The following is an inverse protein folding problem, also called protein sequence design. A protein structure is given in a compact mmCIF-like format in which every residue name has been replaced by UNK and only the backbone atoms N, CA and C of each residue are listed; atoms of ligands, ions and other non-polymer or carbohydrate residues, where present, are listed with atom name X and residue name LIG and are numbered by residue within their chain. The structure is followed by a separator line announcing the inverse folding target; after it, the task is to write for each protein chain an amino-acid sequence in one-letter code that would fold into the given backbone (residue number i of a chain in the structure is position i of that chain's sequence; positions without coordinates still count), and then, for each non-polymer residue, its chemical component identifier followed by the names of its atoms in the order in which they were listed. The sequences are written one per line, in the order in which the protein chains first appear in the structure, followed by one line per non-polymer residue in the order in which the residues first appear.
data_IF_109445139362
#
_entry.id   IF_109445139362
#
_cell.length_a   1.000
_cell.length_b   1.000
_cell.length_c   1.000
_cell.angle_alpha   90.00
_cell.angle_beta   90.00
_cell.angle_gamma   90.00
#
_symmetry.space_group_name_H-M   'P 1'
#
loop_
_entity.id
_entity.type
_entity.pdbx_description
1 polymer ?
#
# COMPACT_ATOMS: atom_id res chain seq x y z
N UNK A 1 14.99 -8.97 -18.50
CA UNK A 1 15.24 -9.57 -16.49
C UNK A 1 15.51 -8.16 -16.04
N UNK A 2 14.75 -7.25 -15.71
CA UNK A 2 14.82 -6.40 -14.35
C UNK A 2 14.96 -7.37 -13.08
N UNK A 3 15.68 -7.13 -12.45
CA UNK A 3 15.79 -7.77 -10.88
C UNK A 3 14.64 -6.73 -10.18
N UNK A 4 13.69 -7.30 -10.31
CA UNK A 4 13.13 -7.19 -9.18
C UNK A 4 13.41 -7.31 -7.59
N UNK A 5 14.05 -5.57 -7.21
CA UNK A 5 14.89 -5.59 -6.29
C UNK A 5 13.60 -6.12 -4.87
N UNK A 6 12.44 -5.98 -4.75
CA UNK A 6 11.08 -6.06 -3.72
C UNK A 6 11.60 -7.89 -3.41
N UNK A 7 11.64 -8.54 -4.43
CA UNK A 7 11.14 -10.20 -4.35
C UNK A 7 11.41 -10.33 -3.48
N UNK A 8 12.55 -10.43 -2.88
CA UNK A 8 13.04 -11.76 -1.69
C UNK A 8 12.19 -10.66 -0.54
N UNK A 9 11.52 -10.03 -0.73
CA UNK A 9 10.55 -9.41 0.81
C UNK A 9 9.53 -9.99 0.41
N UNK A 10 8.95 -10.21 -0.25
CA UNK A 10 8.16 -11.32 0.03
C UNK A 10 8.18 -13.23 -0.34
N UNK A 11 9.27 -13.05 0.06
CA UNK A 11 9.33 -14.74 0.07
C UNK A 11 9.04 -15.27 1.08
N UNK A 12 8.34 -16.68 0.31
CA UNK A 12 7.33 -17.46 0.95
C UNK A 12 5.67 -17.29 1.38
N UNK A 13 5.33 -16.07 -0.17
CA UNK A 13 4.22 -15.79 -0.23
C UNK A 13 3.35 -16.61 -1.14
N UNK A 14 4.20 -17.60 -1.58
CA UNK A 14 3.37 -18.89 -1.98
C UNK A 14 2.76 -20.13 -1.26
N UNK A 15 2.59 -19.56 0.06
CA UNK A 15 2.64 -20.50 1.20
C UNK A 15 1.69 -19.71 2.02
N UNK A 16 0.94 -19.00 1.53
CA UNK A 16 -0.31 -17.89 2.00
C UNK A 16 -1.59 -18.55 1.72
N UNK A 17 -2.31 -18.27 2.83
CA UNK A 17 -3.88 -19.12 2.19
C UNK A 17 -4.84 -17.94 1.58
N UNK A 18 -4.26 -16.30 1.98
CA UNK A 18 -4.95 -15.51 1.28
C UNK A 18 -3.82 -14.29 1.38
N UNK A 19 -4.25 -13.43 0.26
CA UNK A 19 -3.36 -12.25 -0.31
C UNK A 19 -4.35 -10.93 0.24
N UNK A 20 -4.16 -10.14 0.38
CA UNK A 20 -4.63 -8.89 0.27
C UNK A 20 -3.74 -7.59 -0.15
N UNK A 21 -3.93 -6.91 -1.28
CA UNK A 21 -3.49 -5.57 -1.58
C UNK A 21 -4.54 -4.53 -2.66
N UNK A 22 -3.52 -3.61 -3.01
CA UNK A 22 -4.46 -2.58 -3.27
C UNK A 22 -3.99 -1.67 -4.60
N UNK A 23 -4.47 -2.21 -5.83
CA UNK A 23 -4.22 -1.54 -6.97
C UNK A 23 -3.91 0.29 -6.55
N UNK A 24 -4.70 1.02 -5.79
CA UNK A 24 -5.19 1.98 -6.00
C UNK A 24 -3.94 2.78 -4.81
N UNK A 25 -2.96 1.98 -4.34
CA UNK A 25 -1.81 2.67 -3.88
C UNK A 25 -0.72 2.45 -5.13
N UNK A 26 0.49 1.77 -5.34
CA UNK A 26 1.38 1.56 -6.13
C UNK A 26 1.20 0.81 -7.45
N UNK A 27 -0.05 0.39 -7.79
CA UNK A 27 -0.04 0.44 -8.93
C UNK A 27 -1.55 1.47 -9.86
N UNK A 28 -1.07 2.49 -9.25
CA UNK A 28 -1.63 3.78 -10.03
C UNK A 28 -3.46 3.87 -10.33
N UNK A 29 -3.94 2.66 -9.65
CA UNK A 29 -5.33 2.90 -10.43
C UNK A 29 -6.29 3.60 -9.22
N UNK A 30 -7.05 4.61 -9.71
CA UNK A 30 -7.90 5.30 -8.91
C UNK A 30 -8.80 4.85 -7.73
N UNK A 31 -9.12 5.56 -6.50
CA UNK A 31 -9.63 4.62 -5.41
C UNK A 31 -11.03 4.49 -5.66
N UNK A 32 -12.34 3.71 -5.20
CA UNK A 32 -11.33 2.01 -4.90
C UNK A 32 -10.88 1.11 -5.14
N UNK A 33 -9.73 0.61 -5.19
CA UNK A 33 -9.44 -0.58 -5.75
C UNK A 33 -8.80 -1.64 -5.11
N UNK A 34 -9.26 -2.07 -4.19
CA UNK A 34 -8.66 -3.20 -3.00
C UNK A 34 -8.73 -4.24 -4.03
N UNK A 35 -8.13 -5.62 -3.80
CA UNK A 35 -8.19 -7.18 -4.35
C UNK A 35 -7.60 -7.77 -3.34
N UNK A 36 -8.54 -9.49 -2.87
CA UNK A 36 -7.90 -10.11 -2.01
C UNK A 36 -7.84 -11.45 -2.94
N UNK A 37 -6.89 -12.14 -2.85
CA UNK A 37 -6.73 -13.23 -3.73
C UNK A 37 -7.12 -14.28 -2.58
N UNK A 38 -7.63 -15.15 -2.48
CA UNK A 38 -7.83 -16.54 -1.68
C UNK A 38 -7.13 -17.96 -2.66
N UNK A 39 -6.17 -19.18 -2.08
CA UNK A 39 -6.19 -20.03 -2.35
C UNK A 39 -7.04 -21.05 -2.76
N UNK A 40 -7.93 -21.32 -1.53
CA UNK A 40 -8.98 -21.69 -2.11
C UNK A 40 -10.61 -21.08 -1.85
N UNK A 41 -11.17 -20.54 -2.65
CA UNK A 41 -12.57 -20.09 -2.83
C UNK A 41 -13.56 -20.26 -2.65
N UNK A 42 -13.67 -21.73 -1.87
CA UNK A 42 -14.33 -22.38 -0.84
C UNK A 42 -15.01 -21.64 0.28
N UNK A 43 -13.82 -21.25 0.77
CA UNK A 43 -14.16 -20.51 2.09
C UNK A 43 -14.28 -19.56 1.94
N UNK A 44 -14.54 -17.97 1.28
CA UNK A 44 -15.39 -17.47 0.80
C UNK A 44 -17.02 -17.21 0.42
N UNK A 45 -17.05 -18.53 -0.36
CA UNK A 45 -18.40 -19.10 -0.74
C UNK A 45 -18.90 -19.34 0.36
N UNK A 46 -18.53 -20.52 1.23
CA UNK A 46 -19.02 -21.21 2.51
C UNK A 46 -19.57 -19.91 3.44
N UNK A 47 -18.92 -18.36 3.60
CA UNK A 47 -18.71 -17.59 4.25
C UNK A 47 -20.14 -16.62 4.56
N UNK A 48 -19.68 -16.06 3.10
CA UNK A 48 -20.56 -14.72 2.26
C UNK A 48 -21.86 -15.46 1.66
N UNK A 49 -22.48 -16.83 1.04
CA UNK A 49 -23.07 -17.32 0.13
C UNK A 49 -24.67 -16.86 0.83
N UNK A 50 -25.29 -15.92 0.45
CA UNK A 50 -26.86 -15.63 0.81
C UNK A 50 -27.41 -15.49 -0.49
N UNK A 51 -28.23 -16.48 -0.25
CA UNK A 51 -28.95 -16.39 -1.75
C UNK A 51 -30.66 -16.31 -1.46
N UNK A 52 -31.38 -14.91 -1.50
CA UNK A 52 -31.91 -14.60 -0.90
C UNK A 52 -33.12 -15.13 -2.47
N UNK A 53 -33.97 -15.00 -1.89
CA UNK A 53 -35.28 -15.86 -3.13
C UNK A 53 -35.31 -15.55 -4.63
N UNK A 54 -34.97 -13.96 -4.60
CA UNK A 54 -34.86 -13.48 -5.64
C UNK A 54 -33.84 -13.24 -6.72
N UNK A 55 -32.89 -13.87 -6.11
CA UNK A 55 -31.81 -14.13 -7.00
C UNK A 55 -31.75 -15.89 -6.47
N UNK A 56 -32.44 -16.70 -6.69
CA UNK A 56 -32.41 -17.69 -7.21
C UNK A 56 -32.49 -18.38 -8.18
N UNK A 57 -31.32 -18.98 -8.47
CA UNK A 57 -30.75 -19.93 -9.52
C UNK A 57 -31.70 -20.51 -9.94
N UNK A 58 -32.53 -19.94 -11.24
CA UNK A 58 -32.79 -20.52 -12.39
C UNK A 58 -31.98 -21.45 -13.35
N UNK A 59 -32.05 -23.15 -13.15
CA UNK A 59 -31.01 -24.24 -14.11
C UNK A 59 -30.98 -23.64 -15.41
N UNK A 60 -31.86 -22.79 -16.67
CA UNK A 60 -31.57 -22.48 -17.23
C UNK A 60 -31.28 -21.08 -18.11
N UNK A 61 -30.56 -20.20 -16.96
CA UNK A 61 -30.52 -19.23 -17.59
C UNK A 61 -28.49 -18.58 -17.05
N UNK A 62 -28.00 -19.86 -16.22
CA UNK A 62 -26.58 -20.02 -15.74
C UNK A 62 -25.82 -20.09 -17.06
N UNK A 63 -24.85 -19.70 -17.92
CA UNK A 63 -24.27 -19.44 -18.88
C UNK A 63 -23.30 -20.50 -17.46
N UNK A 64 -21.85 -20.67 -18.24
CA UNK A 64 -20.55 -21.04 -17.81
C UNK A 64 -20.35 -20.88 -16.60
N UNK A 65 -20.21 -19.47 -15.97
CA UNK A 65 -20.18 -18.94 -14.95
C UNK A 65 -20.82 -19.31 -13.88
N UNK A 66 -19.96 -20.57 -12.98
CA UNK A 66 -20.66 -21.09 -12.00
C UNK A 66 -20.78 -20.40 -10.61
N UNK A 67 -20.07 -19.48 -10.85
CA UNK A 67 -19.73 -18.98 -9.26
C UNK A 67 -20.35 -17.35 -9.70
N UNK A 68 -20.61 -16.96 -8.43
CA UNK A 68 -21.73 -15.51 -8.54
C UNK A 68 -20.97 -14.70 -7.65
N UNK A 69 -20.53 -13.71 -8.25
CA UNK A 69 -19.20 -12.87 -7.00
C UNK A 69 -19.95 -12.09 -5.77
N UNK A 70 -21.30 -11.70 -6.11
CA UNK A 70 -21.86 -12.05 -4.81
C UNK A 70 -21.85 -12.17 -3.27
N UNK A 71 -21.45 -13.98 -3.86
CA UNK A 71 -20.75 -15.29 -2.46
C UNK A 71 -19.75 -15.13 -2.18
N UNK A 72 -18.79 -14.20 -3.10
CA UNK A 72 -17.72 -14.24 -2.61
C UNK A 72 -17.21 -12.57 -1.42
N UNK A 73 -18.17 -12.08 -1.14
CA UNK A 73 -17.27 -11.29 -0.09
C UNK A 73 -19.05 -10.64 0.47
N UNK A 74 -18.41 -9.23 0.92
CA UNK A 74 -20.38 -8.53 1.68
C UNK A 74 -20.91 -7.99 0.97
N UNK A 75 -20.62 -7.46 -0.42
CA UNK A 75 -21.47 -6.72 -0.96
C UNK A 75 -21.90 -7.38 -2.46
N UNK A 76 -23.81 -7.51 -2.09
CA UNK A 76 -24.52 -8.10 -3.14
C UNK A 76 -24.29 -6.97 -4.02
N UNK A 77 -24.72 -5.95 -4.36
CA UNK A 77 -24.39 -5.03 -5.52
C UNK A 77 -23.33 -4.06 -5.42
N UNK A 78 -22.19 -4.07 -6.31
CA UNK A 78 -20.87 -3.29 -6.33
C UNK A 78 -20.34 -2.79 -7.79
N UNK A 79 -19.34 -1.61 -7.29
CA UNK A 79 -19.09 -1.61 -8.70
C UNK A 79 -18.31 -1.92 -10.15
N UNK A 80 -18.43 -1.98 -11.04
CA UNK A 80 -17.16 -2.35 -11.73
C UNK A 80 -15.49 -2.24 -11.73
N UNK A 81 -15.10 -2.50 -10.59
CA UNK A 81 -13.96 -1.67 -10.05
C UNK A 81 -12.81 -2.85 -10.83
N UNK A 82 -13.20 -4.05 -11.36
CA UNK A 82 -12.03 -4.71 -12.26
C UNK A 82 -11.66 -3.67 -14.03
N UNK A 83 -13.14 -3.20 -14.15
CA UNK A 83 -12.94 -2.41 -15.33
C UNK A 83 -11.37 -1.68 -15.08
N UNK A 84 -11.33 -0.68 -14.39
CA UNK A 84 -10.30 0.45 -14.49
C UNK A 84 -8.87 -0.52 -14.02
N UNK A 85 -9.01 -1.41 -12.96
CA UNK A 85 -8.01 -1.96 -12.94
C UNK A 85 -7.23 -3.08 -14.51
N UNK A 86 -8.48 -3.53 -15.25
CA UNK A 86 -7.91 -4.17 -16.30
C UNK A 86 -7.42 -3.04 -17.30
N UNK A 87 -8.29 -1.93 -17.71
CA UNK A 87 -7.93 -0.94 -18.43
C UNK A 87 -6.61 -0.43 -18.08
N UNK A 88 -5.86 0.20 -16.61
CA UNK A 88 -4.46 0.37 -16.06
C UNK A 88 -3.88 -0.73 -16.60
N UNK A 89 -3.63 -1.39 -16.59
CA UNK A 89 -2.98 -3.07 -16.55
C UNK A 89 -2.59 -3.03 -18.03
N UNK A 90 -3.70 -3.00 -19.08
CA UNK A 90 -3.49 -3.17 -20.23
C UNK A 90 -2.85 -1.76 -21.03
N UNK A 91 -2.83 -0.65 -20.20
CA UNK A 91 -2.30 0.74 -21.05
C UNK A 91 -1.08 0.38 -20.88
N UNK A 92 -0.87 0.60 -19.12
CA UNK A 92 0.45 0.91 -18.73
C UNK A 92 1.11 -0.54 -19.23
N UNK A 93 0.93 -1.97 -18.60
CA UNK A 93 1.61 -3.17 -19.04
C UNK A 93 2.40 -3.53 -17.57
N UNK A 94 2.82 -4.62 -16.87
CA UNK A 94 3.31 -4.56 -16.11
C UNK A 94 4.52 -4.13 -15.37
N UNK A 95 5.23 -4.28 -16.43
CA UNK A 95 6.53 -4.30 -16.78
C UNK A 95 7.10 -2.25 -16.43
N UNK A 96 6.42 -1.78 -17.01
CA UNK A 96 6.34 -0.47 -16.82
C UNK A 96 5.83 -0.14 -15.14
N UNK A 97 4.52 -0.45 -14.59
CA UNK A 97 4.20 -0.50 -13.61
C UNK A 97 5.29 -0.78 -12.63
N UNK A 98 6.13 -2.07 -12.97
CA UNK A 98 7.23 -2.61 -11.66
C UNK A 98 8.30 -1.34 -12.00
N UNK A 99 8.55 -0.83 -13.01
CA UNK A 99 9.85 0.28 -13.12
C UNK A 99 9.37 1.29 -12.69
N UNK A 100 8.39 1.90 -12.22
CA UNK A 100 7.83 3.22 -11.52
C UNK A 100 7.55 2.77 -9.88
N UNK A 101 7.17 1.87 -9.73
CA UNK A 101 7.77 0.94 -8.29
C UNK A 101 9.31 1.02 -7.68
N UNK A 102 10.07 0.41 -8.56
CA UNK A 102 11.47 0.55 -8.36
C UNK A 102 11.79 1.80 -8.17
N UNK A 103 11.65 2.89 -9.13
CA UNK A 103 12.36 4.51 -8.79
C UNK A 103 11.45 5.42 -7.86
N UNK A 104 10.15 4.70 -7.65
CA UNK A 104 10.11 5.37 -5.91
C UNK A 104 10.71 4.55 -5.02
N UNK A 105 11.21 3.78 -4.94
CA UNK A 105 12.16 2.83 -4.16
C UNK A 105 13.88 3.61 -4.22
N UNK A 106 13.96 4.22 -5.21
CA UNK A 106 15.42 4.68 -5.73
C UNK A 106 15.14 5.84 -5.00
N UNK A 107 13.77 6.58 -5.45
CA UNK A 107 14.08 8.13 -4.39
C UNK A 107 13.77 8.26 -3.25
N UNK A 108 13.59 7.32 -2.29
CA UNK A 108 13.49 7.04 -1.12
C UNK A 108 14.91 6.85 -0.43
N UNK A 109 15.98 6.04 -1.07
CA UNK A 109 17.09 6.08 -0.89
C UNK A 109 17.99 7.03 -1.32
N UNK A 110 17.35 7.93 -2.33
CA UNK A 110 18.20 9.39 -2.68
C UNK A 110 18.07 10.16 -1.46
N UNK A 111 16.52 10.14 -1.08
CA UNK A 111 16.21 10.74 0.35
C UNK A 111 17.08 10.77 1.28
N UNK A 112 17.33 9.73 1.56
CA UNK A 112 18.20 9.10 2.74
C UNK A 112 20.02 9.64 2.58
N UNK A 113 20.14 9.64 1.12
CA UNK A 113 21.67 10.40 0.86
C UNK A 113 21.47 11.55 1.30
N UNK A 114 20.48 12.13 1.02
CA UNK A 114 20.39 14.19 1.69
C UNK A 114 20.21 13.93 2.81
N UNK A 115 19.36 13.22 3.29
CA UNK A 115 19.37 13.51 5.46
C UNK A 115 20.70 13.75 5.63
N UNK A 116 21.39 12.19 4.99
CA UNK A 116 22.92 11.95 6.19
C UNK A 116 23.74 12.89 5.63
N UNK A 117 23.58 13.71 4.47
CA UNK A 117 24.54 14.85 3.97
C UNK A 117 24.64 16.31 4.79
N UNK A 118 22.76 16.10 5.40
CA UNK A 118 22.21 17.22 6.30
C UNK A 118 23.15 18.35 7.09
N UNK A 119 23.56 19.37 7.11
CA UNK A 119 24.52 20.15 8.48
C UNK A 119 23.45 19.80 9.81
N UNK A 120 22.54 19.98 10.03
CA UNK A 120 21.52 19.24 11.38
C UNK A 120 21.46 17.98 11.07
N UNK A 121 21.79 17.75 12.52
CA UNK A 121 21.59 16.04 13.05
C UNK A 121 20.28 15.73 12.96
N UNK A 122 20.13 14.29 11.98
CA UNK A 122 19.16 13.83 11.38
C UNK A 122 19.24 12.36 12.00
N UNK A 123 18.40 11.55 12.52
CA UNK A 123 18.39 10.06 13.03
C UNK A 123 17.20 9.46 12.17
N UNK A 124 17.54 8.62 11.33
CA UNK A 124 17.24 7.24 10.50
C UNK A 124 16.51 6.53 11.19
N UNK A 125 15.52 6.61 11.70
CA UNK A 125 14.67 5.58 12.98
C UNK A 125 15.02 4.00 12.34
N UNK A 126 14.97 3.88 10.81
CA UNK A 126 14.78 2.42 10.23
C UNK A 126 15.48 1.96 9.01
N UNK A 127 16.06 1.37 8.84
CA UNK A 127 16.28 0.84 7.36
C UNK A 127 15.30 0.99 6.39
N UNK A 128 15.53 1.53 5.65
CA UNK A 128 14.66 1.80 4.45
C UNK A 128 14.65 0.63 3.54
N UNK A 129 13.29 -0.42 3.20
CA UNK A 129 13.30 -1.23 2.62
C UNK A 129 12.21 -1.17 1.06
N UNK A 130 11.27 -0.20 1.24
CA UNK A 130 10.57 0.15 0.16
C UNK A 130 10.37 1.90 -0.18
N UNK A 131 9.61 2.65 -0.26
CA UNK A 131 9.61 4.12 -0.80
C UNK A 131 9.12 4.98 0.77
N UNK A 132 9.28 4.53 1.89
CA UNK A 132 8.83 5.48 3.16
C UNK A 132 10.27 5.63 3.93
N UNK A 133 10.27 6.72 4.46
CA UNK A 133 11.75 6.95 5.09
C UNK A 133 10.90 7.70 6.20
N UNK A 134 11.51 6.73 7.47
CA UNK A 134 11.37 7.72 8.56
C UNK A 134 12.10 7.80 9.55
N UNK A 135 12.01 9.26 9.54
CA UNK A 135 13.49 9.97 10.36
C UNK A 135 13.02 11.27 10.89
N UNK A 136 13.91 11.34 12.05
CA UNK A 136 13.31 12.43 12.90
C UNK A 136 15.08 13.33 13.35
N UNK A 137 14.55 14.93 13.43
CA UNK A 137 15.79 16.10 13.60
C UNK A 137 15.99 15.79 15.12
N UNK A 138 17.17 15.80 15.47
CA UNK A 138 17.55 15.71 16.77
C UNK A 138 18.56 17.29 16.83
N UNK A 139 18.32 18.27 17.18
CA UNK A 139 18.88 19.46 17.66
C UNK A 139 19.92 19.58 18.63
N UNK A 140 21.06 19.96 17.88
CA UNK A 140 22.18 20.16 18.65
C UNK A 140 21.39 20.82 20.00
N UNK A 141 21.39 22.02 20.40
CA UNK A 141 20.56 22.66 21.37
C UNK A 141 19.52 22.12 22.22
N UNK A 142 19.27 20.13 21.91
CA UNK A 142 18.01 19.44 22.56
C UNK A 142 19.53 18.17 23.03
N UNK A 143 19.44 17.71 23.82
CA UNK A 143 20.05 16.66 24.38
C UNK A 143 19.21 15.54 23.91
N UNK A 144 20.00 14.19 23.45
CA UNK A 144 19.71 12.86 22.54
C UNK A 144 18.34 12.24 23.38
N UNK A 145 18.50 12.56 24.49
CA UNK A 145 18.20 11.60 25.47
C UNK A 145 16.47 12.45 25.89
N UNK A 146 16.29 13.54 25.48
CA UNK A 146 14.90 14.31 25.64
C UNK A 146 14.13 14.65 24.79
N UNK A 147 13.44 13.35 24.75
CA UNK A 147 12.40 12.92 23.92
C UNK A 147 11.33 14.01 23.57
N UNK A 148 11.04 14.29 24.67
CA UNK A 148 10.04 15.58 24.68
C UNK A 148 10.14 16.81 23.95
N UNK A 149 11.45 17.22 24.25
CA UNK A 149 11.51 18.68 23.27
C UNK A 149 12.10 18.31 21.68
N UNK A 150 12.84 16.93 21.85
CA UNK A 150 13.03 16.43 20.29
C UNK A 150 11.40 16.80 19.75
N UNK A 151 10.31 15.71 20.04
CA UNK A 151 9.17 15.61 19.55
C UNK A 151 8.40 16.80 19.74
N UNK A 152 8.56 17.52 20.45
CA UNK A 152 7.79 18.81 20.27
C UNK A 152 8.37 19.78 19.12
N UNK A 153 9.51 19.75 18.67
CA UNK A 153 10.45 20.07 17.70
C UNK A 153 10.10 19.48 16.19
N UNK A 154 10.01 18.29 16.26
CA UNK A 154 9.39 17.62 15.21
C UNK A 154 8.32 18.10 15.28
N UNK A 155 7.29 18.15 15.90
CA UNK A 155 5.72 18.61 15.52
C UNK A 155 5.51 19.60 15.18
N UNK A 156 6.28 20.90 15.53
CA UNK A 156 6.34 21.88 15.11
C UNK A 156 6.46 22.00 13.83
N UNK A 157 7.72 21.84 13.86
CA UNK A 157 8.43 21.50 11.99
C UNK A 157 7.42 20.79 11.13
N UNK A 158 6.75 19.62 11.70
CA UNK A 158 5.42 19.21 10.70
C UNK A 158 4.52 20.38 10.02
N UNK A 159 4.49 20.78 11.05
CA UNK A 159 3.62 22.18 11.22
C UNK A 159 3.57 23.21 9.99
N UNK A 160 4.95 23.45 10.50
CA UNK A 160 5.64 24.61 9.55
C UNK A 160 5.95 24.58 7.85
N UNK A 161 6.13 22.83 7.93
CA UNK A 161 6.16 22.43 6.60
C UNK A 161 4.50 22.57 5.82
N UNK A 162 3.57 21.85 6.80
CA UNK A 162 2.43 22.12 6.06
C UNK A 162 1.85 23.33 5.83
N UNK A 163 2.26 24.39 6.97
CA UNK A 163 1.52 26.14 6.29
C UNK A 163 2.00 26.54 5.50
N UNK A 164 3.37 26.26 5.31
CA UNK A 164 4.26 26.32 4.14
C UNK A 164 3.58 26.52 2.64
N UNK A 165 2.82 24.94 2.28
CA UNK A 165 2.48 25.00 1.40
C UNK A 165 3.42 24.11 0.51
N UNK A 166 5.00 23.95 0.85
CA UNK A 166 5.95 23.35 0.06
C UNK A 166 5.82 21.86 0.14
N UNK A 167 5.48 20.89 0.95
CA UNK A 167 5.08 19.75 1.58
C UNK A 167 3.86 19.69 2.44
N UNK A 168 3.68 18.13 2.32
CA UNK A 168 2.07 17.25 3.15
C UNK A 168 2.77 16.13 3.71
N UNK A 169 4.20 16.05 4.27
CA UNK A 169 4.52 14.53 5.08
C UNK A 169 3.65 14.28 5.98
N UNK A 170 3.12 13.19 6.60
CA UNK A 170 2.76 12.55 7.41
C UNK A 170 3.90 12.01 8.45
N UNK A 171 3.42 12.43 9.98
CA UNK A 171 4.25 11.80 11.14
C UNK A 171 3.76 10.45 12.11
N UNK A 172 4.51 9.71 12.45
CA UNK A 172 3.89 8.63 13.23
C UNK A 172 4.57 8.41 14.77
N UNK A 173 4.26 7.52 15.41
CA UNK A 173 4.82 7.63 16.91
C UNK A 173 5.30 5.64 16.76
N UNK A 174 6.65 5.47 16.81
CA UNK A 174 7.37 4.32 16.67
C UNK A 174 7.94 4.12 18.07
N UNK A 175 7.01 3.22 18.46
CA UNK A 175 7.68 2.23 20.15
C UNK A 175 8.72 1.29 19.68
N UNK A 176 9.45 1.23 20.87
CA UNK A 176 10.82 0.11 20.54
C UNK A 176 10.42 -0.84 21.75
#
# INVERSE_FOLDING_TARGET
RFGNPGRHLVAGIDQADSLAFDFHKWLHCPYDAGCVLVRDYTYLESTFSTTPPYLSKSDQYSGDNKHWFFNLGLEISRSFRALKVCFTVKEHGIVKLGQKIAENCEQAQYLVSLLEKNEHPIHIIRPVSLNIVNFRFEPNEFHKTDNELNDMFNNQLLADIHTSGIAFPSSTVIQN
#
